data_IF_218381389767
#
_entry.id   IF_218381389767
#
_cell.length_a   1.000
_cell.length_b   1.000
_cell.length_c   1.000
_cell.angle_alpha   90.00
_cell.angle_beta   90.00
_cell.angle_gamma   90.00
#
_symmetry.space_group_name_H-M   'P 1'
#
loop_
_entity.id
_entity.type
_entity.pdbx_description
1 polymer ?
#
# COMPACT_ATOMS: atom_id res chain seq x y z
N UNK A 1 -17.74 -23.26 38.91
CA UNK A 1 -17.29 -21.31 39.72
C UNK A 1 -16.64 -21.11 38.64
N UNK A 2 -16.28 -19.66 38.58
CA UNK A 2 -15.89 -18.63 37.52
C UNK A 2 -15.46 -17.48 38.21
N UNK A 3 -14.43 -16.81 37.42
CA UNK A 3 -14.02 -15.78 38.19
C UNK A 3 -12.47 -16.35 38.75
N UNK A 4 -11.21 -15.47 38.34
CA UNK A 4 -11.20 -14.28 38.00
C UNK A 4 -9.53 -14.26 36.99
N UNK A 5 -9.41 -13.34 36.76
CA UNK A 5 -8.53 -13.19 35.76
C UNK A 5 -7.48 -11.96 35.62
N UNK A 6 -7.32 -11.93 37.04
CA UNK A 6 -6.85 -10.63 37.64
C UNK A 6 -7.29 -9.22 37.00
N UNK A 7 -8.21 -8.76 36.53
CA UNK A 7 -8.95 -7.36 35.90
C UNK A 7 -9.31 -6.81 37.28
N UNK A 8 -9.08 -5.67 36.95
CA UNK A 8 -9.30 -4.75 38.03
C UNK A 8 -10.70 -4.39 38.34
N UNK A 9 -11.52 -4.53 39.62
CA UNK A 9 -12.61 -4.35 39.56
C UNK A 9 -13.15 -3.35 39.17
N UNK A 10 -14.69 -3.44 38.18
CA UNK A 10 -15.30 -3.01 37.00
C UNK A 10 -16.32 -2.02 38.25
N UNK A 11 -15.34 -0.60 38.47
CA UNK A 11 -15.98 0.31 38.73
C UNK A 11 -17.20 1.22 38.00
N UNK A 12 -18.43 1.39 38.31
CA UNK A 12 -19.48 2.12 38.00
C UNK A 12 -19.22 3.43 37.72
N UNK A 13 -19.84 3.66 36.22
CA UNK A 13 -19.50 4.76 35.53
C UNK A 13 -20.07 6.10 36.11
N UNK A 14 -19.63 7.74 36.79
CA UNK A 14 -20.22 8.53 37.07
C UNK A 14 -21.57 8.68 36.61
N UNK A 15 -22.49 9.18 37.41
CA UNK A 15 -24.21 9.44 36.74
C UNK A 15 -24.15 10.23 35.65
N UNK A 16 -23.61 11.29 35.88
CA UNK A 16 -23.33 12.75 35.15
C UNK A 16 -22.52 11.72 33.80
N UNK A 17 -21.68 11.13 33.55
CA UNK A 17 -20.99 10.37 32.50
C UNK A 17 -21.76 9.45 31.96
N UNK A 18 -22.22 8.75 32.59
CA UNK A 18 -23.21 7.80 32.08
C UNK A 18 -24.93 8.45 31.03
N UNK A 19 -25.02 9.51 32.07
CA UNK A 19 -26.36 10.11 31.27
C UNK A 19 -25.62 11.13 29.95
N UNK A 20 -24.58 11.62 30.38
CA UNK A 20 -24.17 12.73 29.30
C UNK A 20 -24.00 11.38 27.90
N UNK A 21 -23.47 10.06 27.79
CA UNK A 21 -23.34 9.47 26.94
C UNK A 21 -24.62 8.97 26.68
N UNK A 22 -25.53 9.10 27.10
CA UNK A 22 -27.14 8.67 26.58
C UNK A 22 -27.64 9.78 25.77
N UNK A 23 -27.12 11.15 26.28
CA UNK A 23 -27.41 12.63 25.50
C UNK A 23 -27.11 12.54 24.23
N UNK A 24 -25.74 12.22 24.06
CA UNK A 24 -25.05 12.16 22.75
C UNK A 24 -25.45 11.21 21.63
N UNK A 25 -25.86 9.95 22.42
CA UNK A 25 -26.55 8.99 21.20
C UNK A 25 -27.59 9.25 21.64
N UNK A 26 -28.84 10.17 22.10
CA UNK A 26 -29.79 10.34 21.09
C UNK A 26 -29.99 11.62 20.25
N UNK A 27 -28.58 12.48 20.55
CA UNK A 27 -28.87 13.39 19.30
C UNK A 27 -28.33 12.77 18.01
N UNK A 28 -27.19 11.72 17.97
CA UNK A 28 -27.03 10.75 16.95
C UNK A 28 -28.11 10.26 16.05
N UNK A 29 -29.21 10.06 16.96
CA UNK A 29 -30.51 9.38 16.28
C UNK A 29 -31.56 10.14 15.87
N UNK A 30 -31.43 11.25 15.90
CA UNK A 30 -32.79 12.46 15.94
C UNK A 30 -32.89 13.51 14.62
N UNK A 31 -32.28 13.09 14.02
CA UNK A 31 -32.30 14.07 12.36
C UNK A 31 -33.39 13.34 11.27
N UNK A 32 -34.61 13.89 10.82
CA UNK A 32 -35.21 13.29 10.02
C UNK A 32 -34.48 14.60 8.27
N UNK A 33 -34.41 13.70 7.07
CA UNK A 33 -33.69 13.96 6.18
C UNK A 33 -34.68 14.73 5.75
N UNK A 34 -33.96 16.50 4.93
CA UNK A 34 -34.57 17.23 4.56
C UNK A 34 -35.31 16.93 3.14
N UNK A 35 -36.38 16.73 2.76
CA UNK A 35 -36.41 15.99 1.70
C UNK A 35 -36.64 17.31 0.55
N UNK A 36 -35.97 17.02 -0.72
CA UNK A 36 -36.47 17.77 -2.02
C UNK A 36 -36.29 17.18 -3.46
N UNK A 37 -37.45 16.66 -3.81
CA UNK A 37 -38.12 16.78 -4.65
C UNK A 37 -37.91 17.95 -5.80
N UNK A 38 -37.84 18.10 -7.20
CA UNK A 38 -38.78 17.12 -8.39
C UNK A 38 -37.32 17.33 -9.25
N UNK A 39 -37.63 17.14 -10.47
CA UNK A 39 -37.79 15.70 -11.31
C UNK A 39 -36.98 15.89 -12.68
N UNK A 40 -37.30 14.94 -13.68
CA UNK A 40 -37.07 13.22 -14.11
C UNK A 40 -36.78 13.17 -16.05
N UNK A 41 -36.72 11.77 -16.49
CA UNK A 41 -36.42 11.07 -16.33
C UNK A 41 -36.17 10.49 -17.45
N UNK A 42 -34.83 9.24 -17.28
CA UNK A 42 -34.87 8.44 -18.57
C UNK A 42 -34.20 6.84 -18.32
N UNK A 43 -35.32 5.60 -18.22
CA UNK A 43 -34.62 4.35 -17.64
C UNK A 43 -34.59 3.32 -18.76
N UNK A 44 -33.71 2.65 -18.96
CA UNK A 44 -33.30 1.20 -19.61
C UNK A 44 -33.25 0.70 -18.85
N UNK A 45 -34.60 -0.87 -18.60
CA UNK A 45 -34.76 -1.49 -17.70
C UNK A 45 -34.03 -3.02 -17.99
N UNK A 46 -33.07 -3.46 -17.13
CA UNK A 46 -32.74 -5.24 -17.28
C UNK A 46 -33.52 -5.46 -16.27
N UNK A 47 -34.07 -6.68 -16.20
CA UNK A 47 -34.95 -7.64 -15.22
C UNK A 47 -33.62 -8.91 -14.76
N UNK A 48 -33.36 -8.48 -13.68
CA UNK A 48 -32.92 -10.17 -12.94
C UNK A 48 -33.78 -10.63 -12.17
N UNK A 49 -34.36 -11.40 -12.03
CA UNK A 49 -35.08 -12.39 -11.41
C UNK A 49 -34.43 -12.67 -10.36
N UNK A 50 -33.88 -12.40 -9.23
CA UNK A 50 -33.41 -13.57 -8.08
C UNK A 50 -34.62 -14.11 -7.44
N UNK A 51 -35.41 -15.02 -7.02
CA UNK A 51 -36.40 -15.56 -6.37
C UNK A 51 -35.43 -15.76 -4.85
N UNK A 52 -36.77 -14.82 -3.81
CA UNK A 52 -36.56 -14.60 -2.44
C UNK A 52 -37.46 -14.20 -1.51
N UNK A 53 -38.55 -14.41 -2.12
CA UNK A 53 -39.53 -13.76 -0.85
C UNK A 53 -40.14 -14.63 0.50
N UNK A 54 -39.24 -13.82 1.42
CA UNK A 54 -40.10 -14.12 2.94
C UNK A 54 -40.76 -13.77 3.75
N UNK A 55 -41.75 -13.53 3.87
CA UNK A 55 -42.30 -12.75 4.47
C UNK A 55 -42.91 -12.96 6.01
N UNK A 56 -42.08 -12.83 6.84
CA UNK A 56 -42.17 -13.55 8.41
C UNK A 56 -43.26 -12.60 8.94
N UNK A 57 -44.32 -13.36 8.92
CA UNK A 57 -45.21 -12.51 10.40
C UNK A 57 -44.98 -12.31 11.36
N UNK A 58 -44.92 -11.45 12.29
CA UNK A 58 -44.56 -11.44 13.66
C UNK A 58 -45.12 -12.64 14.36
N UNK A 59 -44.59 -13.54 15.12
CA UNK A 59 -44.79 -14.09 16.14
C UNK A 59 -43.78 -14.24 17.14
N UNK A 60 -44.38 -14.74 18.78
CA UNK A 60 -43.64 -14.38 19.86
C UNK A 60 -42.31 -15.23 20.15
N UNK A 61 -41.33 -14.18 20.57
CA UNK A 61 -40.41 -15.01 21.50
C UNK A 61 -39.45 -16.22 21.50
N UNK A 62 -38.29 -15.70 20.66
CA UNK A 62 -36.93 -16.32 21.42
C UNK A 62 -36.04 -15.37 21.37
N UNK A 63 -34.79 -15.18 21.66
CA UNK A 63 -33.84 -14.48 21.44
C UNK A 63 -32.82 -15.39 20.46
N UNK A 64 -33.08 -14.92 19.21
CA UNK A 64 -32.18 -15.13 18.19
C UNK A 64 -30.90 -15.33 18.19
N UNK A 65 -30.18 -16.50 17.99
CA UNK A 65 -28.95 -16.77 17.97
C UNK A 65 -28.41 -15.74 16.36
N UNK A 66 -27.68 -14.83 16.87
CA UNK A 66 -26.71 -13.99 16.06
C UNK A 66 -26.52 -14.88 14.62
N UNK A 67 -26.83 -13.94 13.81
CA UNK A 67 -26.91 -15.09 12.18
C UNK A 67 -25.20 -14.72 12.09
N UNK A 68 -24.78 -16.05 11.60
CA UNK A 68 -23.12 -15.86 10.92
C UNK A 68 -23.22 -14.54 10.36
N UNK A 69 -21.66 -13.86 10.64
CA UNK A 69 -21.44 -13.01 10.36
C UNK A 69 -20.99 -13.34 9.07
N UNK A 70 -21.95 -12.50 7.86
CA UNK A 70 -21.59 -13.12 6.44
C UNK A 70 -19.97 -12.29 6.42
N UNK A 71 -18.96 -13.14 5.72
CA UNK A 71 -17.69 -12.91 5.43
C UNK A 71 -17.80 -11.31 4.09
N UNK A 72 -17.02 -10.26 4.88
CA UNK A 72 -17.40 -9.26 3.97
C UNK A 72 -16.87 -9.99 2.48
N UNK A 73 -16.95 -9.67 1.72
CA UNK A 73 -16.31 -9.61 0.13
C UNK A 73 -15.02 -8.45 0.20
N UNK A 74 -14.53 -8.91 -0.88
CA UNK A 74 -13.69 -7.42 -1.53
C UNK A 74 -14.67 -6.56 -1.34
N UNK A 75 -13.96 -4.98 -0.69
CA UNK A 75 -14.58 -3.93 -0.79
C UNK A 75 -14.44 -3.03 -2.32
N UNK A 76 -15.52 -2.68 -2.69
CA UNK A 76 -15.94 -1.94 -3.84
C UNK A 76 -16.03 -0.32 -3.52
N UNK A 77 -15.29 1.11 -3.96
CA UNK A 77 -15.33 1.60 -3.87
C UNK A 77 -15.34 2.24 -4.99
N UNK A 78 -17.08 2.77 -5.17
CA UNK A 78 -17.77 2.99 -6.90
C UNK A 78 -16.92 4.77 -7.29
N UNK A 79 -16.98 5.06 -6.94
CA UNK A 79 -15.85 6.53 -6.68
C UNK A 79 -14.47 6.45 -7.40
N UNK A 80 -13.55 5.09 -6.76
CA UNK A 80 -11.95 4.96 -6.98
C UNK A 80 -12.55 4.13 -8.49
N UNK A 81 -13.02 2.72 -8.30
CA UNK A 81 -13.38 2.09 -9.78
C UNK A 81 -13.87 2.93 -10.94
N UNK A 82 -15.16 3.78 -10.95
CA UNK A 82 -15.31 4.92 -11.87
C UNK A 82 -14.14 5.88 -12.00
N UNK A 83 -13.45 6.48 -11.08
CA UNK A 83 -11.79 6.96 -11.79
C UNK A 83 -11.03 6.37 -11.96
N UNK A 84 -10.74 5.14 -11.92
CA UNK A 84 -9.59 4.13 -12.48
C UNK A 84 -10.17 3.80 -14.03
N UNK A 85 -11.01 3.23 -14.02
CA UNK A 85 -11.44 2.69 -15.38
C UNK A 85 -11.56 3.84 -16.49
N UNK A 86 -12.62 4.98 -16.06
CA UNK A 86 -12.71 5.96 -17.21
C UNK A 86 -10.80 6.35 -17.34
N UNK A 87 -10.47 6.12 -16.68
CA UNK A 87 -8.91 6.54 -16.69
C UNK A 87 -8.23 5.60 -17.87
N UNK A 88 -8.10 4.05 -17.52
CA UNK A 88 -8.37 3.31 -18.10
C UNK A 88 -8.77 3.56 -19.61
N UNK A 89 -10.04 3.54 -19.73
CA UNK A 89 -10.55 3.97 -21.26
C UNK A 89 -9.80 4.63 -21.88
N UNK A 90 -9.47 6.03 -21.07
CA UNK A 90 -8.77 7.10 -21.77
C UNK A 90 -7.19 6.70 -22.08
N UNK A 91 -6.75 5.99 -21.46
CA UNK A 91 -5.43 5.08 -21.92
C UNK A 91 -5.75 3.82 -23.60
N UNK A 92 -6.56 3.74 -23.38
CA UNK A 92 -6.69 2.82 -24.43
C UNK A 92 -6.86 3.57 -25.62
N UNK A 93 -8.12 4.24 -25.57
CA UNK A 93 -8.16 5.35 -26.74
C UNK A 93 -6.88 6.48 -27.35
N UNK A 94 -5.99 6.80 -26.25
CA UNK A 94 -5.05 7.54 -27.01
C UNK A 94 -4.06 6.66 -27.09
N UNK A 95 -4.13 5.21 -27.18
CA UNK A 95 -3.05 3.72 -27.51
C UNK A 95 -3.52 3.07 -29.08
N UNK A 96 -4.75 3.65 -29.41
CA UNK A 96 -5.59 3.52 -30.51
C UNK A 96 -6.20 2.16 -30.54
N UNK A 97 -6.27 1.61 -29.23
CA UNK A 97 -7.04 -0.21 -28.79
C UNK A 97 -8.00 0.03 -28.82
N UNK A 98 -9.39 0.82 -29.41
CA UNK A 98 -10.56 1.10 -29.14
C UNK A 98 -11.48 -0.87 -29.70
N UNK A 99 -10.46 -1.22 -30.56
CA UNK A 99 -10.81 -2.09 -31.11
C UNK A 99 -10.79 -3.36 -30.07
N UNK A 100 -9.62 -3.65 -29.32
CA UNK A 100 -9.24 -4.80 -28.34
C UNK A 100 -10.41 -4.60 -27.26
N UNK A 101 -11.02 -4.24 -27.17
CA UNK A 101 -11.40 -4.09 -25.65
C UNK A 101 -12.92 -3.93 -26.00
N UNK A 102 -13.99 -4.43 -25.10
CA UNK A 102 -15.69 -4.10 -25.14
C UNK A 102 -15.95 -2.47 -24.77
N UNK A 103 -16.44 -2.18 -25.41
CA UNK A 103 -17.26 -0.55 -25.08
C UNK A 103 -17.28 -0.16 -23.57
N UNK A 104 -16.48 1.04 -22.50
CA UNK A 104 -16.30 1.41 -21.63
C UNK A 104 -18.13 1.60 -20.81
N UNK A 105 -18.78 1.13 -21.50
CA UNK A 105 -20.41 0.88 -20.76
C UNK A 105 -20.31 -0.34 -20.46
N UNK A 106 -19.73 -1.53 -20.89
CA UNK A 106 -19.53 -2.92 -20.87
C UNK A 106 -18.65 -3.31 -19.64
N UNK A 107 -18.05 -2.51 -19.00
CA UNK A 107 -17.23 -2.46 -18.25
C UNK A 107 -17.91 -2.72 -16.65
N UNK A 108 -18.15 -3.99 -15.71
CA UNK A 108 -17.99 -3.68 -14.54
C UNK A 108 -17.18 -4.05 -13.77
N UNK A 109 -17.20 -3.26 -12.72
CA UNK A 109 -16.50 -3.27 -11.50
C UNK A 109 -17.06 -3.97 -10.35
N UNK A 110 -16.17 -4.84 -9.78
CA UNK A 110 -16.09 -6.30 -9.19
C UNK A 110 -15.49 -5.48 -7.25
N UNK A 111 -14.67 -5.06 -7.80
CA UNK A 111 -14.08 -4.90 -6.18
C UNK A 111 -12.72 -3.93 -6.80
N UNK A 112 -12.20 -2.89 -5.69
CA UNK A 112 -11.20 -1.84 -5.61
C UNK A 112 -10.04 -2.43 -4.36
N UNK A 113 -8.97 -2.18 -4.90
CA UNK A 113 -7.81 -1.63 -3.41
C UNK A 113 -6.90 -1.11 -3.90
N UNK A 114 -6.66 0.08 -2.87
CA UNK A 114 -5.41 0.83 -3.06
C UNK A 114 -4.72 0.68 -2.21
N UNK A 115 -3.45 0.69 -2.48
CA UNK A 115 -2.10 0.32 -1.53
C UNK A 115 -1.08 1.16 -1.72
N UNK A 116 -1.17 2.27 -0.63
CA UNK A 116 -0.43 3.27 -0.75
C UNK A 116 -0.48 4.15 -2.10
N UNK A 117 -1.62 4.54 -2.48
CA UNK A 117 -1.28 5.32 -3.84
C UNK A 117 -1.50 4.35 -5.10
N UNK A 118 -1.01 2.92 -5.38
CA UNK A 118 -1.04 2.50 -6.03
C UNK A 118 -2.38 1.90 -6.07
N UNK A 119 -3.40 1.93 -7.17
CA UNK A 119 -5.13 1.57 -6.87
C UNK A 119 -5.26 1.00 -8.22
N UNK A 120 -5.93 -0.13 -7.73
CA UNK A 120 -6.65 -1.09 -9.12
C UNK A 120 -8.00 -1.83 -8.63
N UNK A 121 -8.54 -1.89 -9.98
CA UNK A 121 -9.78 -2.30 -10.14
C UNK A 121 -10.08 -3.61 -10.67
N UNK A 122 -10.80 -4.40 -10.46
CA UNK A 122 -10.66 -5.66 -11.12
C UNK A 122 -12.48 -5.78 -11.54
N UNK A 123 -12.42 -5.91 -12.89
CA UNK A 123 -13.65 -5.51 -13.30
C UNK A 123 -13.91 -6.86 -14.35
N UNK A 124 -14.93 -6.77 -14.86
CA UNK A 124 -15.25 -7.98 -15.93
C UNK A 124 -15.70 -7.00 -17.38
N UNK A 125 -15.33 -6.61 -18.71
CA UNK A 125 -15.81 -6.51 -20.08
C UNK A 125 -16.23 -7.80 -20.70
N UNK A 126 -17.26 -7.09 -20.67
CA UNK A 126 -18.28 -8.02 -21.54
C UNK A 126 -18.36 -9.69 -20.99
N UNK A 127 -18.39 -9.80 -19.51
CA UNK A 127 -18.27 -10.65 -18.59
C UNK A 127 -16.73 -11.41 -18.69
N UNK A 128 -15.92 -10.44 -19.35
CA UNK A 128 -14.64 -11.32 -19.16
C UNK A 128 -13.90 -10.48 -18.50
N UNK A 129 -12.80 -11.58 -17.61
CA UNK A 129 -12.05 -10.95 -16.31
C UNK A 129 -11.28 -9.58 -16.92
N UNK A 130 -10.70 -8.88 -16.15
CA UNK A 130 -9.58 -7.70 -16.51
C UNK A 130 -9.26 -6.66 -15.20
N UNK A 131 -8.05 -6.36 -14.65
CA UNK A 131 -7.66 -5.34 -14.35
C UNK A 131 -7.43 -4.81 -14.88
N UNK A 132 -7.53 -2.97 -14.18
CA UNK A 132 -7.13 -1.90 -14.45
C UNK A 132 -6.18 -1.12 -13.41
N UNK A 133 -5.25 -0.72 -13.47
CA UNK A 133 -4.15 -0.45 -12.37
C UNK A 133 -3.86 0.79 -13.22
N UNK A 134 -4.21 1.59 -11.64
CA UNK A 134 -4.06 2.94 -11.95
C UNK A 134 -2.98 3.60 -10.76
N UNK A 135 -1.26 3.93 -10.85
CA UNK A 135 -0.72 4.97 -9.76
C UNK A 135 -1.23 6.13 -10.21
N UNK A 136 -0.56 7.32 -9.47
CA UNK A 136 -0.51 8.86 -10.02
C UNK A 136 0.22 8.98 -11.35
N UNK A 137 0.86 8.57 -11.93
CA UNK A 137 1.69 8.79 -12.90
C UNK A 137 1.44 7.90 -14.42
N UNK A 138 1.07 6.75 -13.99
CA UNK A 138 0.62 5.26 -14.66
C UNK A 138 -0.38 4.88 -14.82
N UNK A 139 -0.64 4.00 -16.20
CA UNK A 139 -2.04 3.32 -15.81
C UNK A 139 -1.07 1.80 -16.80
N UNK A 140 -2.19 0.83 -15.98
CA UNK A 140 -2.00 -0.46 -16.82
C UNK A 140 -3.34 -1.22 -16.66
N UNK A 141 -2.86 -1.72 -18.01
CA UNK A 141 -4.50 -2.70 -18.32
C UNK A 141 -4.33 -3.87 -18.70
N UNK A 142 -4.82 -4.93 -18.11
CA UNK A 142 -4.53 -6.52 -18.65
C UNK A 142 -5.98 -6.28 -19.96
N UNK A 143 -5.41 -7.35 -20.84
CA UNK A 143 -5.99 -7.48 -22.50
C UNK A 143 -7.46 -8.30 -21.35
N UNK A 144 -8.18 -8.57 -21.30
CA UNK A 144 -9.66 -8.84 -21.64
C UNK A 144 -10.08 -10.53 -22.52
N UNK A 145 -9.22 -10.30 -23.59
CA UNK A 145 -9.51 -11.22 -25.02
C UNK A 145 -8.26 -12.11 -24.25
N UNK A 146 -7.09 -12.12 -23.61
CA UNK A 146 -5.70 -12.62 -23.15
C UNK A 146 -6.78 -14.16 -22.16
N UNK A 147 -5.91 -15.45 -22.92
CA UNK A 147 -6.27 -16.40 -21.58
C UNK A 147 -5.60 -16.19 -20.05
N UNK A 148 -6.10 -16.36 -19.16
CA UNK A 148 -5.31 -15.95 -18.05
C UNK A 148 -4.18 -17.40 -18.29
N UNK A 149 -3.28 -16.98 -17.29
CA UNK A 149 -2.06 -18.32 -17.32
C UNK A 149 -2.25 -19.34 -15.88
N UNK A 150 -3.23 -20.47 -16.54
CA UNK A 150 -3.50 -21.04 -15.42
C UNK A 150 -2.26 -22.31 -15.12
N UNK A 151 -2.40 -22.49 -13.84
CA UNK A 151 -1.26 -23.34 -13.26
C UNK A 151 -1.90 -24.96 -13.63
N UNK A 152 -1.05 -25.70 -13.75
CA UNK A 152 -1.13 -27.13 -14.37
C UNK A 152 -1.85 -27.72 -13.26
N UNK A 153 -3.18 -28.75 -13.87
CA UNK A 153 -4.32 -28.79 -12.91
C UNK A 153 -4.58 -28.17 -12.48
N UNK A 154 -4.88 -27.23 -12.67
CA UNK A 154 -5.82 -26.16 -11.45
C UNK A 154 -6.78 -24.88 -13.06
N UNK A 155 -7.67 -24.37 -12.21
CA UNK A 155 -8.35 -23.13 -12.88
C UNK A 155 -7.72 -21.90 -12.25
N UNK A 156 -7.29 -21.56 -11.39
CA UNK A 156 -6.33 -20.59 -10.83
C UNK A 156 -5.26 -20.13 -11.74
N UNK A 157 -5.46 -18.80 -11.89
CA UNK A 157 -4.40 -18.52 -13.33
C UNK A 157 -3.94 -16.48 -13.28
N UNK A 158 -3.52 -16.51 -13.45
CA UNK A 158 -2.95 -15.24 -13.92
C UNK A 158 -3.42 -14.52 -15.06
N UNK A 159 -3.77 -12.78 -15.01
CA UNK A 159 -4.33 -11.96 -16.12
C UNK A 159 -2.89 -10.38 -16.03
N UNK A 160 -2.76 -10.38 -15.16
CA UNK A 160 -1.86 -9.70 -14.93
C UNK A 160 -0.25 -9.54 -13.85
N UNK A 161 0.37 -9.01 -14.20
CA UNK A 161 1.11 -8.85 -12.85
C UNK A 161 2.84 -7.87 -13.74
N UNK A 162 1.73 -6.63 -12.62
CA UNK A 162 2.34 -5.55 -13.36
C UNK A 162 3.93 -5.27 -12.68
N UNK A 163 4.59 -3.83 -13.51
CA UNK A 163 5.49 -3.07 -12.92
C UNK A 163 6.07 -3.16 -11.05
N UNK A 164 5.17 -2.59 -11.00
CA UNK A 164 4.77 -2.17 -9.18
C UNK A 164 4.68 -3.38 -8.80
N UNK A 165 4.38 -5.04 -9.18
CA UNK A 165 4.02 -5.65 -8.15
C UNK A 165 3.00 -6.28 -7.71
N UNK A 166 1.83 -5.66 -8.60
CA UNK A 166 0.35 -6.33 -8.56
C UNK A 166 0.09 -7.38 -9.26
N UNK A 167 -0.52 -8.15 -8.52
CA UNK A 167 -0.62 -9.40 -9.69
C UNK A 167 -2.23 -9.59 -9.29
N UNK A 168 -3.02 -9.18 -10.30
CA UNK A 168 -4.58 -9.95 -10.75
C UNK A 168 -5.07 -10.92 -11.62
N UNK A 169 -5.63 -11.72 -11.06
CA UNK A 169 -6.20 -13.36 -11.57
C UNK A 169 -7.45 -13.82 -11.06
N UNK A 170 -7.64 -14.81 -11.71
CA UNK A 170 -8.86 -15.97 -11.18
C UNK A 170 -8.15 -17.09 -10.56
N UNK A 171 -9.34 -17.35 -9.61
CA UNK A 171 -8.75 -18.44 -8.60
C UNK A 171 -9.57 -19.58 -9.06
N UNK A 172 -9.31 -20.56 -8.93
CA UNK A 172 -10.53 -21.69 -9.09
C UNK A 172 -11.78 -21.99 -8.51
N UNK A 173 -12.95 -22.09 -8.99
CA UNK A 173 -13.99 -22.01 -8.68
C UNK A 173 -14.24 -23.51 -7.42
N UNK A 174 -13.58 -24.46 -6.84
CA UNK A 174 -13.45 -25.46 -6.68
C UNK A 174 -12.67 -24.65 -4.66
N UNK A 175 -11.65 -23.93 -4.92
CA UNK A 175 -11.03 -23.63 -3.56
C UNK A 175 -11.55 -22.66 -3.04
N UNK A 176 -12.35 -22.97 -1.50
CA UNK A 176 -12.61 -22.06 -0.69
C UNK A 176 -12.23 -20.98 0.00
N UNK A 177 -11.08 -21.37 -0.23
CA UNK A 177 -9.90 -20.01 0.57
C UNK A 177 -8.73 -20.85 -0.69
N UNK A 178 -7.67 -18.92 -0.71
CA UNK A 178 -6.55 -19.40 -1.21
C UNK A 178 -5.78 -17.75 -0.33
N UNK A 179 -4.34 -18.45 -0.32
CA UNK A 179 -3.42 -18.01 0.00
C UNK A 179 -2.47 -17.59 -0.71
N UNK A 180 -1.44 -16.37 -0.94
CA UNK A 180 -0.38 -15.85 -2.24
C UNK A 180 0.86 -16.31 -1.52
N UNK A 181 1.60 -16.91 -2.20
CA UNK A 181 2.85 -17.14 -1.63
C UNK A 181 3.86 -16.82 -3.08
N UNK A 182 5.13 -16.10 -2.53
CA UNK A 182 6.05 -15.38 -3.52
C UNK A 182 7.30 -15.51 -2.77
N UNK A 183 8.07 -15.75 -3.95
CA UNK A 183 9.66 -16.18 -3.94
C UNK A 183 10.47 -15.28 -4.66
N UNK A 184 11.77 -14.74 -3.96
CA UNK A 184 12.40 -13.49 -4.73
C UNK A 184 14.04 -14.08 -3.92
N UNK A 185 14.96 -13.13 -4.85
CA UNK A 185 15.99 -13.69 -3.94
C UNK A 185 16.18 -13.38 -2.72
N UNK A 186 15.22 -12.67 -2.55
CA UNK A 186 15.63 -12.07 -0.75
C UNK A 186 15.00 -12.93 0.38
N UNK A 187 14.15 -13.52 -0.26
CA UNK A 187 13.10 -15.21 0.72
C UNK A 187 12.27 -15.24 -0.15
N UNK A 188 10.87 -15.82 0.91
CA UNK A 188 9.84 -15.97 0.43
C UNK A 188 8.85 -15.19 1.44
N UNK A 189 7.22 -15.14 0.96
CA UNK A 189 6.23 -14.32 1.88
C UNK A 189 5.19 -14.83 1.35
N UNK A 190 3.73 -14.72 2.02
CA UNK A 190 2.79 -14.92 1.22
C UNK A 190 1.64 -14.66 2.72
N UNK A 191 0.38 -13.87 1.79
CA UNK A 191 -0.74 -13.50 2.80
C UNK A 191 -2.05 -14.35 2.07
N UNK A 192 -3.18 -14.56 2.75
CA UNK A 192 -4.28 -14.79 2.32
C UNK A 192 -5.09 -13.91 1.46
N UNK A 193 -5.57 -14.37 0.65
CA UNK A 193 -6.52 -13.63 -0.85
C UNK A 193 -7.64 -13.74 -0.86
N UNK A 194 -7.96 -12.57 -0.47
CA UNK A 194 -9.58 -11.75 -1.00
C UNK A 194 -9.46 -11.92 -2.29
N UNK A 195 -10.89 -12.66 -3.05
CA UNK A 195 -11.79 -12.78 -4.26
C UNK A 195 -13.11 -12.37 -4.18
N UNK A 196 -13.83 -12.41 -5.81
CA UNK A 196 -15.07 -11.86 -6.07
C UNK A 196 -15.55 -13.32 -5.98
N UNK A 197 -16.46 -13.41 -5.20
CA UNK A 197 -17.73 -14.70 -4.78
C UNK A 197 -18.26 -15.02 -6.42
N UNK A 198 -18.68 -13.76 -7.19
CA UNK A 198 -19.16 -13.87 -8.63
C UNK A 198 -17.99 -14.61 -9.50
N UNK A 199 -17.03 -13.47 -9.75
CA UNK A 199 -16.29 -13.65 -10.77
C UNK A 199 -14.45 -14.88 -10.76
N UNK A 200 -14.56 -14.62 -9.16
CA UNK A 200 -13.26 -15.75 -8.75
C UNK A 200 -12.01 -14.93 -8.83
N UNK A 201 -12.05 -13.74 -9.33
CA UNK A 201 -11.10 -13.13 -9.51
C UNK A 201 -10.32 -12.37 -8.36
N UNK A 202 -9.46 -12.21 -8.25
CA UNK A 202 -8.16 -12.03 -7.03
C UNK A 202 -7.58 -10.70 -7.59
N UNK A 203 -6.98 -10.04 -6.46
CA UNK A 203 -5.59 -9.00 -6.65
C UNK A 203 -5.49 -9.08 -5.31
N UNK A 204 -3.80 -8.74 -5.70
CA UNK A 204 -2.81 -8.92 -4.13
C UNK A 204 -1.28 -7.72 -4.49
N UNK A 205 -0.83 -6.77 -3.91
CA UNK A 205 0.16 -6.42 -4.58
C UNK A 205 1.20 -7.49 -3.98
N UNK A 206 2.27 -7.94 -4.60
CA UNK A 206 4.02 -8.67 -4.16
C UNK A 206 4.74 -7.30 -3.71
N UNK A 207 4.85 -6.08 -4.31
CA UNK A 207 5.79 -5.36 -4.13
C UNK A 207 7.11 -5.36 -4.82
N UNK A 208 6.94 -6.43 -5.75
CA UNK A 208 8.19 -7.08 -6.24
C UNK A 208 7.80 -7.20 -7.35
N UNK A 209 8.91 -7.00 -8.74
CA UNK A 209 9.22 -7.02 -10.00
C UNK A 209 8.96 -8.49 -10.48
N UNK A 210 8.15 -8.43 -11.48
CA UNK A 210 7.70 -9.80 -12.10
C UNK A 210 8.64 -10.88 -12.63
N UNK A 211 10.05 -10.16 -13.17
CA UNK A 211 11.08 -10.72 -13.10
C UNK A 211 12.14 -11.11 -12.52
N UNK A 212 11.88 -10.47 -11.21
CA UNK A 212 12.08 -11.09 -9.90
C UNK A 212 11.72 -12.16 -8.76
N UNK A 213 10.29 -12.02 -8.99
CA UNK A 213 9.09 -12.81 -8.20
C UNK A 213 8.57 -14.23 -8.94
N UNK A 214 8.69 -14.97 -8.62
CA UNK A 214 7.63 -15.95 -8.74
C UNK A 214 6.80 -16.54 -7.78
N UNK A 215 5.24 -16.76 -8.28
CA UNK A 215 4.23 -16.31 -7.59
C UNK A 215 3.21 -17.95 -7.79
N UNK A 216 3.06 -18.29 -6.45
CA UNK A 216 1.88 -19.56 -6.37
C UNK A 216 0.50 -19.14 -5.38
N UNK A 217 -0.38 -20.21 -5.52
CA UNK A 217 -1.30 -20.10 -4.44
C UNK A 217 -1.53 -21.80 -4.25
N UNK A 218 -1.96 -21.57 -2.79
CA UNK A 218 -2.15 -22.25 -2.22
C UNK A 218 -3.80 -22.68 -1.59
N UNK A 219 -3.83 -23.98 -2.03
CA UNK A 219 -5.33 -23.83 -1.64
C UNK A 219 -5.94 -24.08 0.14
N UNK A 220 -6.51 -23.65 0.62
CA UNK A 220 -6.46 -23.22 1.89
C UNK A 220 -8.01 -23.95 2.46
N UNK A 221 -8.34 -24.84 1.52
CA UNK A 221 -9.98 -25.40 1.47
C UNK A 221 -9.42 -26.92 2.61
N UNK A 222 -10.53 -27.47 3.14
CA UNK A 222 -10.72 -28.41 4.10
C UNK A 222 -9.88 -29.97 3.29
N UNK A 223 -8.75 -29.84 3.64
CA UNK A 223 -7.95 -31.28 3.02
C UNK A 223 -6.66 -30.80 3.75
N UNK A 224 -5.97 -31.37 2.83
CA UNK A 224 -4.17 -31.21 2.64
C UNK A 224 -4.04 -30.49 1.73
N UNK A 225 -3.27 -28.85 2.24
CA UNK A 225 -3.26 -27.60 1.64
C UNK A 225 -2.28 -28.32 0.32
N UNK A 226 -2.71 -27.52 -0.94
CA UNK A 226 -2.22 -27.81 -2.05
C UNK A 226 -1.95 -26.48 -3.08
N UNK A 227 -0.43 -26.21 -2.49
CA UNK A 227 0.20 -25.07 -4.30
C UNK A 227 0.22 -25.35 -4.78
N UNK A 228 0.01 -24.50 -5.83
CA UNK A 228 0.08 -24.48 -7.57
C UNK A 228 1.10 -23.47 -7.74
N UNK A 229 2.40 -23.81 -8.47
CA UNK A 229 2.78 -22.33 -9.04
C UNK A 229 2.64 -21.71 -10.42
N UNK A 230 2.28 -20.34 -10.40
CA UNK A 230 1.56 -19.77 -11.25
C UNK A 230 2.62 -19.11 -12.58
N UNK A 231 2.02 -20.09 -13.51
CA UNK A 231 2.84 -19.46 -15.24
C UNK A 231 3.09 -17.81 -15.21
N UNK A 232 4.15 -17.16 -15.78
CA UNK A 232 3.94 -16.09 -16.12
C UNK A 232 2.74 -15.28 -16.54
N UNK A 233 2.19 -14.38 -16.21
CA UNK A 233 1.22 -13.68 -16.80
C UNK A 233 1.22 -12.65 -18.03
N UNK A 234 0.25 -13.12 -19.18
CA UNK A 234 -0.15 -12.24 -20.01
C UNK A 234 0.34 -11.11 -20.00
N UNK A 235 0.99 -10.52 -21.52
CA UNK A 235 1.90 -9.13 -21.12
C UNK A 235 0.00 -7.88 -21.37
N UNK A 236 0.18 -6.85 -20.27
CA UNK A 236 -1.10 -5.88 -20.47
C UNK A 236 -1.18 -5.63 -21.41
N UNK A 237 -2.92 -5.06 -22.01
CA UNK A 237 -3.01 -4.71 -23.69
C UNK A 237 -2.39 -3.22 -23.60
N UNK A 238 -1.85 -2.75 -22.46
CA UNK A 238 -1.31 -1.49 -22.22
C UNK A 238 -0.13 -1.60 -20.82
N UNK A 239 0.39 -0.56 -20.53
CA UNK A 239 1.21 -0.21 -19.35
C UNK A 239 1.90 1.00 -19.80
N UNK A 240 1.63 2.33 -19.48
CA UNK A 240 1.72 4.44 -19.75
C UNK A 240 2.06 4.65 -18.97
N UNK A 241 2.67 5.80 -19.16
CA UNK A 241 2.89 6.85 -17.88
C UNK A 241 2.18 7.80 -18.62
N UNK A 242 1.10 8.13 -18.44
CA UNK A 242 -0.09 9.10 -18.87
C UNK A 242 0.25 10.64 -18.19
N UNK A 243 0.98 10.44 -17.18
CA UNK A 243 0.65 11.74 -16.29
C UNK A 243 2.52 11.84 -15.52
N UNK A 244 3.19 11.90 -16.98
CA UNK A 244 4.69 12.32 -16.52
C UNK A 244 4.96 13.33 -15.24
N UNK A 245 5.96 12.67 -14.03
CA UNK A 245 6.19 13.78 -13.42
C UNK A 245 7.66 13.91 -13.42
N UNK A 246 8.21 14.99 -14.13
CA UNK A 246 9.65 15.08 -13.97
C UNK A 246 10.70 15.34 -12.49
N UNK A 247 11.19 14.57 -12.53
CA UNK A 247 12.29 14.59 -11.00
C UNK A 247 13.72 14.75 -11.61
N UNK A 248 14.87 15.08 -11.19
CA UNK A 248 16.05 15.22 -11.14
C UNK A 248 16.81 13.60 -11.14
N UNK A 249 17.35 13.06 -12.14
CA UNK A 249 18.32 12.41 -12.28
C UNK A 249 19.71 12.13 -12.41
N UNK A 250 20.01 13.85 -12.61
CA UNK A 250 21.36 14.36 -13.22
C UNK A 250 22.54 14.57 -12.29
N UNK A 251 21.52 15.04 -10.91
CA UNK A 251 22.91 15.41 -9.62
C UNK A 251 23.25 13.97 -9.09
N UNK A 252 23.91 14.24 -8.07
CA UNK A 252 24.29 13.05 -7.54
C UNK A 252 23.33 12.43 -7.04
N UNK A 253 22.54 13.18 -5.81
CA UNK A 253 21.36 12.54 -5.56
C UNK A 253 20.36 11.87 -5.93
N UNK A 254 19.93 12.49 -7.30
CA UNK A 254 19.29 12.41 -8.45
C UNK A 254 19.46 10.72 -9.01
N UNK A 255 21.12 11.00 -9.06
CA UNK A 255 21.40 9.26 -10.09
C UNK A 255 21.05 8.05 -8.26
N UNK A 256 22.04 9.02 -7.47
CA UNK A 256 21.62 7.83 -6.30
C UNK A 256 20.35 7.38 -5.91
N UNK A 257 19.20 8.20 -5.87
CA UNK A 257 17.82 7.92 -5.70
C UNK A 257 17.69 6.86 -6.89
N UNK A 258 17.16 7.08 -8.03
CA UNK A 258 17.03 6.13 -9.63
C UNK A 258 18.04 5.00 -9.45
N UNK A 259 19.37 4.98 -9.86
CA UNK A 259 19.64 3.73 -9.52
C UNK A 259 19.21 2.62 -7.91
N UNK A 260 19.06 3.44 -7.35
CA UNK A 260 18.84 2.72 -5.52
C UNK A 260 17.21 1.82 -6.03
N UNK A 261 16.32 3.48 -6.50
CA UNK A 261 14.86 2.72 -7.01
C UNK A 261 14.56 1.46 -8.11
N UNK A 262 15.27 2.05 -8.88
CA UNK A 262 15.87 0.42 -9.52
C UNK A 262 16.59 -0.73 -9.58
N UNK A 263 17.19 -0.81 -8.20
CA UNK A 263 18.14 -2.06 -8.06
C UNK A 263 17.31 -3.01 -6.72
N UNK A 264 16.42 -2.06 -6.02
CA UNK A 264 15.72 -2.54 -5.01
C UNK A 264 14.94 -3.79 -5.53
N UNK A 265 15.01 -4.41 -4.12
CA UNK A 265 13.74 -5.22 -3.87
C UNK A 265 12.35 -4.88 -4.26
N UNK A 266 12.22 -4.30 -3.24
CA UNK A 266 10.74 -3.45 -3.15
C UNK A 266 10.57 -2.55 -4.39
N UNK A 267 9.90 -2.64 -5.07
CA UNK A 267 9.26 -1.45 -6.43
C UNK A 267 8.26 -0.83 -5.15
N UNK A 268 8.75 1.17 -5.72
CA UNK A 268 8.07 1.35 -5.58
C UNK A 268 6.85 2.22 -6.63
N UNK A 269 5.49 2.08 -6.20
CA UNK A 269 4.75 2.90 -7.27
C UNK A 269 5.29 4.43 -7.30
N UNK A 270 5.20 4.94 -8.66
CA UNK A 270 5.78 6.14 -9.44
C UNK A 270 7.17 6.30 -8.98
N UNK A 271 8.06 5.38 -9.13
CA UNK A 271 9.48 5.68 -8.40
C UNK A 271 10.31 6.81 -9.34
N UNK A 272 9.94 6.99 -10.42
CA UNK A 272 10.45 8.08 -11.55
C UNK A 272 10.27 9.41 -11.82
N UNK A 273 9.02 9.34 -10.49
CA UNK A 273 8.51 10.70 -10.37
C UNK A 273 9.05 11.35 -9.02
N UNK A 274 9.86 10.33 -8.02
CA UNK A 274 10.35 10.84 -7.05
C UNK A 274 11.32 11.86 -6.78
N UNK A 275 11.47 13.48 -6.56
CA UNK A 275 12.08 14.27 -6.47
C UNK A 275 13.26 14.05 -5.37
N UNK A 276 14.82 14.27 -5.51
CA UNK A 276 15.67 13.75 -4.86
C UNK A 276 15.75 14.21 -3.59
N UNK A 277 16.06 14.03 -2.21
CA UNK A 277 16.06 14.91 -1.41
C UNK A 277 17.78 15.16 -0.66
N UNK A 278 17.93 15.20 0.25
CA UNK A 278 19.20 14.81 0.84
C UNK A 278 19.87 13.41 1.09
N UNK A 279 21.70 13.42 0.30
CA UNK A 279 22.21 11.71 0.26
C UNK A 279 22.90 11.90 1.08
N UNK A 280 23.11 10.84 1.95
CA UNK A 280 24.46 10.88 2.54
C UNK A 280 25.29 9.73 2.05
N UNK A 281 26.41 9.37 1.66
CA UNK A 281 27.44 8.30 0.89
C UNK A 281 28.42 8.56 2.17
N UNK A 282 29.05 7.37 2.87
CA UNK A 282 30.68 7.12 3.18
C UNK A 282 30.63 5.76 3.34
N UNK A 283 32.17 5.34 3.12
CA UNK A 283 32.44 3.91 3.08
C UNK A 283 31.81 2.89 2.24
N UNK A 284 31.20 3.06 1.40
CA UNK A 284 30.54 2.29 0.54
C UNK A 284 28.86 2.61 0.43
N UNK A 285 28.48 3.07 1.70
CA UNK A 285 26.97 3.45 2.42
C UNK A 285 26.31 4.23 1.38
N UNK A 286 25.12 3.99 0.89
CA UNK A 286 24.26 5.42 0.74
C UNK A 286 23.22 5.23 0.44
N UNK A 287 22.79 6.47 1.56
CA UNK A 287 21.28 6.60 1.93
C UNK A 287 21.03 8.33 1.26
N UNK A 288 19.86 8.28 0.62
CA UNK A 288 19.07 9.03 0.15
C UNK A 288 17.39 9.35 0.48
N UNK A 289 17.01 10.09 0.37
CA UNK A 289 15.60 10.72 0.38
C UNK A 289 15.01 10.86 -0.94
N UNK A 290 13.53 10.75 -0.66
CA UNK A 290 12.73 11.24 -2.06
C UNK A 290 11.18 11.62 -1.88
N UNK A 291 11.00 12.57 -2.08
CA UNK A 291 9.69 12.98 -2.05
C UNK A 291 8.89 13.25 -3.13
N UNK A 292 7.71 13.04 -3.03
CA UNK A 292 6.47 13.41 -4.20
C UNK A 292 4.95 13.30 -3.04
N UNK A 293 4.92 14.43 -3.31
CA UNK A 293 3.44 15.16 -2.99
C UNK A 293 4.03 15.17 -1.07
N UNK A 294 2.77 14.54 -0.81
CA UNK A 294 3.17 14.05 0.64
C UNK A 294 3.58 12.82 1.39
N UNK A 295 3.82 12.00 0.09
CA UNK A 295 4.60 10.79 0.37
C UNK A 295 6.03 10.66 0.15
N UNK A 296 6.87 10.55 1.24
CA UNK A 296 8.53 10.03 1.00
C UNK A 296 8.67 8.83 1.66
N UNK A 297 10.16 8.99 0.68
CA UNK A 297 11.08 7.46 0.88
C UNK A 297 12.31 7.68 1.43
N UNK A 298 12.72 6.70 1.95
CA UNK A 298 14.51 6.48 2.17
C UNK A 298 14.85 5.17 0.86
N UNK A 299 15.53 5.55 0.49
CA UNK A 299 16.18 4.30 -0.22
C UNK A 299 17.92 4.30 -0.05
N UNK A 300 18.06 3.21 0.45
CA UNK A 300 19.42 2.94 0.89
C UNK A 300 20.59 1.86 -0.29
N UNK A 301 21.77 1.97 -0.90
CA UNK A 301 22.76 1.01 -1.19
C UNK A 301 23.58 0.67 -0.38
N UNK A 302 24.29 -0.41 -0.20
CA UNK A 302 25.69 -0.52 0.43
C UNK A 302 26.17 -1.82 -0.10
N UNK A 303 27.71 -2.29 0.00
CA UNK A 303 27.87 -3.19 -0.57
C UNK A 303 26.85 -5.11 0.55
N UNK A 304 26.79 -5.61 -0.67
CA UNK A 304 26.74 -7.40 -0.07
C UNK A 304 27.72 -7.62 0.18
N UNK A 305 27.48 -7.98 1.70
CA UNK A 305 28.88 -8.47 2.46
C UNK A 305 28.81 -10.10 2.21
N UNK A 306 27.40 -11.02 1.75
CA UNK A 306 27.23 -12.26 1.14
C UNK A 306 27.58 -12.43 0.09
N UNK A 307 27.84 -11.54 -1.07
CA UNK A 307 27.75 -11.76 -2.38
C UNK A 307 28.54 -10.77 -2.83
N UNK A 308 30.19 -10.53 -2.44
CA UNK A 308 31.10 -10.26 -2.66
C UNK A 308 31.40 -9.45 -3.71
N UNK A 309 31.39 -7.93 -4.53
CA UNK A 309 31.20 -7.32 -5.08
C UNK A 309 30.01 -6.95 -5.49
N UNK A 310 29.02 -7.67 -5.33
CA UNK A 310 27.65 -6.74 -5.37
C UNK A 310 27.23 -5.65 -4.52
N UNK A 311 26.03 -5.08 -4.93
CA UNK A 311 25.81 -4.45 -3.69
C UNK A 311 24.04 -4.55 -3.68
N UNK A 312 23.67 -4.36 -2.48
CA UNK A 312 22.38 -4.35 -2.53
C UNK A 312 21.25 -2.83 -2.14
N UNK A 313 20.21 -2.84 -2.53
CA UNK A 313 19.47 -1.70 -2.64
C UNK A 313 18.14 -2.08 -1.50
N UNK A 314 17.29 -1.43 -1.02
CA UNK A 314 16.16 -1.26 -0.50
C UNK A 314 15.80 0.05 -0.32
N UNK A 315 14.18 -0.24 -0.74
CA UNK A 315 13.20 1.39 -0.32
C UNK A 315 12.94 1.08 0.64
N UNK A 316 12.43 2.39 1.48
CA UNK A 316 11.57 2.11 2.65
C UNK A 316 10.58 3.28 2.48
N UNK A 317 9.51 3.00 1.97
CA UNK A 317 8.33 3.72 2.32
C UNK A 317 7.64 4.10 3.69
N UNK A 318 7.22 5.32 3.60
CA UNK A 318 6.42 6.68 4.57
C UNK A 318 5.32 5.60 4.89
N UNK A 319 5.25 4.38 5.95
CA UNK A 319 3.84 3.32 6.30
C UNK A 319 3.00 4.22 7.23
N UNK A 320 3.79 5.38 8.05
CA UNK A 320 2.68 5.84 9.27
C UNK A 320 1.82 6.16 8.86
N UNK A 321 0.68 5.26 9.16
CA UNK A 321 -0.41 5.72 8.85
C UNK A 321 -1.25 7.05 10.05
N UNK A 322 -0.50 8.01 10.02
CA UNK A 322 -0.71 9.45 10.68
C UNK A 322 0.49 10.03 10.03
N UNK A 323 -0.10 10.29 8.67
CA UNK A 323 1.06 11.88 7.86
C UNK A 323 0.74 12.92 7.94
N UNK A 324 -0.59 13.10 9.01
CA UNK A 324 -1.07 14.26 9.77
C UNK A 324 -0.07 14.84 10.72
N UNK A 325 1.03 14.05 11.33
CA UNK A 325 2.33 14.24 12.17
C UNK A 325 3.26 15.97 11.59
N UNK A 326 3.50 16.77 12.31
CA UNK A 326 4.06 17.54 11.12
C UNK A 326 5.71 17.12 10.94
N UNK A 327 6.24 16.39 11.88
CA UNK A 327 6.97 15.74 11.79
C UNK A 327 7.11 14.33 12.05
N UNK A 328 7.75 13.04 11.33
CA UNK A 328 7.92 11.42 11.97
C UNK A 328 9.56 11.29 11.04
N UNK A 329 10.16 10.33 11.75
CA UNK A 329 10.74 9.85 11.45
C UNK A 329 10.88 8.41 10.39
N UNK A 330 10.95 8.33 9.52
CA UNK A 330 11.07 7.11 8.70
C UNK A 330 11.87 5.99 9.39
N UNK A 331 11.32 4.77 8.95
CA UNK A 331 12.11 3.70 9.29
C UNK A 331 13.08 3.31 8.75
N UNK A 332 14.12 2.97 8.74
CA UNK A 332 15.79 2.85 8.04
C UNK A 332 16.42 1.62 8.79
N UNK A 333 16.54 0.46 7.85
CA UNK A 333 17.70 -0.30 8.29
C UNK A 333 19.21 0.26 9.35
N UNK A 334 19.57 -0.35 9.82
CA UNK A 334 21.31 -0.25 9.96
C UNK A 334 21.89 -0.43 8.64
N UNK A 335 22.87 -0.28 8.20
CA UNK A 335 23.41 -0.29 6.97
C UNK A 335 25.09 -0.74 7.72
N UNK A 336 25.65 -2.02 7.27
CA UNK A 336 26.68 -2.62 7.65
C UNK A 336 26.56 -3.28 8.75
N UNK A 337 26.11 -3.34 9.18
CA UNK A 337 25.26 -4.63 10.61
C UNK A 337 26.00 -6.12 10.63
N UNK A 338 26.37 -6.39 11.52
CA UNK A 338 27.33 -7.43 11.69
C UNK A 338 26.30 -8.77 10.98
N UNK A 339 24.73 -8.54 11.42
CA UNK A 339 23.98 -9.71 10.75
C UNK A 339 23.70 -9.04 9.44
N UNK A 340 24.38 -8.66 8.60
CA UNK A 340 24.37 -8.69 6.93
C UNK A 340 25.40 -8.96 6.61
N UNK A 341 26.60 -9.68 7.76
CA UNK A 341 27.70 -10.17 7.57
C UNK A 341 29.57 -9.09 7.45
N UNK A 342 28.84 -7.92 7.74
CA UNK A 342 29.49 -6.96 7.38
C UNK A 342 30.71 -6.89 8.71
N UNK A 343 32.35 -6.12 8.60
CA UNK A 343 33.07 -6.14 9.55
C UNK A 343 32.33 -5.03 10.52
N UNK A 344 32.75 -5.58 11.93
CA UNK A 344 33.05 -4.99 13.09
C UNK A 344 33.40 -3.41 12.71
N UNK A 345 32.08 -2.69 13.44
CA UNK A 345 32.15 -1.14 13.27
C UNK A 345 31.81 -0.54 11.65
N UNK A 346 31.62 -1.30 10.98
CA UNK A 346 31.49 -1.14 9.54
C UNK A 346 30.02 -0.34 9.60
N UNK A 347 29.08 -0.51 10.82
CA UNK A 347 28.15 -0.17 10.68
C UNK A 347 27.42 1.55 10.75
N UNK A 348 26.26 1.45 10.26
CA UNK A 348 25.69 3.33 10.39
C UNK A 348 24.30 2.90 10.55
N UNK A 349 23.99 3.76 11.12
CA UNK A 349 22.53 4.47 11.31
C UNK A 349 21.93 5.57 11.20
N UNK A 350 21.07 5.47 9.87
CA UNK A 350 20.80 6.49 9.38
C UNK A 350 19.10 7.08 9.97
N UNK A 351 19.14 8.47 10.19
CA UNK A 351 18.28 9.13 10.67
C UNK A 351 17.38 9.97 9.62
N UNK A 352 16.19 9.45 9.25
CA UNK A 352 15.69 9.93 8.40
C UNK A 352 14.68 10.82 8.58
N UNK A 353 13.91 11.91 8.58
CA UNK A 353 13.13 12.67 9.12
C UNK A 353 12.32 13.15 7.95
N UNK A 354 10.74 13.50 7.71
CA UNK A 354 10.44 14.08 6.81
C UNK A 354 9.70 15.34 7.64
N UNK A 355 9.78 16.44 7.36
CA UNK A 355 9.29 17.93 7.87
C UNK A 355 8.36 18.34 7.60
N UNK A 356 8.05 19.78 8.09
CA UNK A 356 6.85 20.62 7.16
C UNK A 356 7.29 20.87 5.74
N UNK A 357 6.62 21.17 4.87
CA UNK A 357 6.97 21.74 3.53
C UNK A 357 8.02 22.29 3.09
N UNK A 358 7.50 23.79 4.42
CA UNK A 358 8.04 25.22 4.92
C UNK A 358 9.72 24.91 5.17
N UNK A 359 10.38 23.55 5.70
CA UNK A 359 11.41 23.64 6.24
C UNK A 359 12.33 23.48 5.31
N UNK A 360 13.65 24.62 5.48
CA UNK A 360 14.96 24.83 4.79
C UNK A 360 16.05 24.26 5.41
N UNK A 361 15.68 24.40 6.66
CA UNK A 361 17.26 23.78 7.90
C UNK A 361 16.48 23.24 9.38
N UNK A 362 17.54 22.43 10.16
CA UNK A 362 17.05 21.71 10.51
C UNK A 362 18.23 21.54 11.94
N UNK A 363 18.05 21.38 13.28
CA UNK A 363 18.82 20.78 13.96
C UNK A 363 18.49 19.54 14.64
N UNK A 364 19.81 18.57 14.39
CA UNK A 364 19.02 17.23 15.42
C UNK A 364 19.93 17.31 16.53
N UNK A 365 19.20 16.72 17.64
CA UNK A 365 19.85 16.97 19.10
C UNK A 365 19.73 15.65 19.74
N UNK A 366 20.67 14.70 19.49
CA UNK A 366 20.93 13.24 20.11
C UNK A 366 21.27 13.68 21.58
N UNK A 367 21.13 12.21 22.28
CA UNK A 367 21.61 12.32 23.70
C UNK A 367 23.06 12.05 23.84
N UNK A 368 23.32 12.83 24.87
CA UNK A 368 25.00 13.19 25.18
C UNK A 368 25.14 14.27 24.76
N UNK A 369 23.77 15.14 24.29
CA UNK A 369 24.87 16.50 24.14
C UNK A 369 25.24 16.59 22.26
N UNK A 370 25.30 15.25 21.31
CA UNK A 370 26.16 15.46 20.33
C UNK A 370 24.90 16.04 18.77
N UNK A 371 24.76 17.15 18.63
CA UNK A 371 24.03 17.22 17.46
C UNK A 371 24.80 17.67 16.50
N UNK A 372 23.74 17.92 14.99
CA UNK A 372 24.19 18.69 13.46
C UNK A 372 22.77 19.40 12.76
N UNK A 373 23.50 20.64 12.40
CA UNK A 373 22.90 21.25 11.98
C UNK A 373 22.74 20.69 10.40
N UNK A 374 21.59 21.19 9.48
CA UNK A 374 21.17 20.14 8.14
C UNK A 374 20.13 21.26 7.41
N UNK A 375 20.96 21.00 6.45
CA UNK A 375 20.29 21.27 5.01
C UNK A 375 19.13 20.49 4.85
N UNK A 376 17.62 21.06 4.28
CA UNK A 376 16.24 20.30 4.23
C UNK A 376 16.20 20.50 2.90
N UNK A 377 15.58 19.65 2.44
CA UNK A 377 15.33 19.56 0.70
C UNK A 377 13.87 18.88 1.20
N UNK A 378 12.75 19.82 0.66
CA UNK A 378 11.03 19.38 0.32
C UNK A 378 10.87 19.10 0.98
N UNK A 379 10.86 19.79 2.88
CA UNK A 379 11.16 18.90 4.31
C UNK A 379 11.30 17.62 4.59
N UNK A 380 12.91 17.12 3.61
CA UNK A 380 13.37 16.01 4.37
C UNK A 380 15.10 16.29 4.76
N UNK A 381 14.79 15.94 5.91
CA UNK A 381 16.24 15.83 6.71
C UNK A 381 16.87 14.45 6.96
N UNK A 382 18.22 14.38 6.62
CA UNK A 382 18.92 13.16 7.06
C UNK A 382 19.93 13.40 7.51
N UNK A 383 20.65 12.83 8.40
CA UNK A 383 21.94 12.77 9.59
C UNK A 383 22.33 11.24 9.59
N UNK A 384 23.63 10.67 9.83
CA UNK A 384 23.88 9.93 10.73
C UNK A 384 23.96 9.98 12.28
N UNK A 385 23.64 8.49 12.87
CA UNK A 385 23.62 9.25 14.07
C UNK A 385 24.77 9.11 14.88
N UNK A 386 25.31 9.72 15.47
CA UNK A 386 26.61 9.92 16.20
C UNK A 386 27.44 8.38 16.82
N UNK A 387 28.62 8.04 16.34
CA UNK A 387 28.82 6.82 16.55
C UNK A 387 28.93 6.67 18.18
N UNK A 388 29.04 7.70 18.93
CA UNK A 388 28.84 7.38 20.55
C UNK A 388 27.66 7.41 20.84
N UNK A 389 26.83 7.70 20.14
CA UNK A 389 25.37 7.57 21.03
C UNK A 389 24.52 6.21 20.73
N UNK A 390 24.09 5.83 22.12
CA UNK A 390 23.52 4.48 22.30
C UNK A 390 22.65 4.17 21.58
N UNK A 391 22.43 3.12 20.85
CA UNK A 391 20.88 2.85 20.47
C UNK A 391 20.28 1.83 21.76
N UNK A 392 19.53 3.06 22.19
CA UNK A 392 18.63 2.12 23.45
C UNK A 392 17.70 1.93 22.79
N UNK A 393 16.39 1.23 23.36
CA UNK A 393 14.91 1.27 23.16
C UNK A 393 14.75 2.77 24.12
N UNK A 394 13.57 3.30 23.02
CA UNK A 394 13.10 4.58 23.42
C UNK A 394 14.16 5.61 23.42
N UNK A 395 15.20 5.89 23.03
CA UNK A 395 16.14 6.62 22.44
C UNK A 395 15.28 7.81 21.20
N UNK A 396 15.76 8.72 21.21
CA UNK A 396 15.08 10.13 20.66
C UNK A 396 15.95 10.79 20.39
N UNK A 397 15.38 11.77 18.92
CA UNK A 397 16.38 12.88 18.62
C UNK A 397 15.50 13.75 19.22
N UNK A 398 15.81 15.06 19.23
CA UNK A 398 15.28 16.67 19.63
C UNK A 398 15.56 17.23 17.89
N UNK A 399 14.33 17.29 17.24
CA UNK A 399 14.62 18.21 15.97
C UNK A 399 13.86 19.34 16.15
N UNK A 400 14.76 20.23 15.75
CA UNK A 400 14.51 21.95 15.41
C UNK A 400 14.29 22.21 14.14
N UNK A 401 13.41 22.72 13.57
CA UNK A 401 12.93 23.47 11.93
C UNK A 401 12.71 24.47 11.78
N UNK A 402 13.11 25.48 10.63
CA UNK A 402 12.95 26.50 10.30
C UNK A 402 12.49 26.70 8.66
N UNK A 403 11.80 27.71 8.18
CA UNK A 403 11.42 28.08 7.33
C UNK A 403 12.83 29.02 6.51
N UNK A 404 12.72 29.36 5.37
CA UNK A 404 13.30 30.25 4.95
C UNK A 404 13.53 32.12 4.94
N UNK A 405 12.93 31.93 6.73
CA UNK A 405 12.93 33.19 7.18
C UNK A 405 13.44 33.34 8.75
N UNK A 406 13.79 32.13 8.92
CA UNK A 406 14.45 31.26 10.46
C UNK A 406 13.01 31.15 11.09
N UNK A 407 11.93 31.56 10.90
CA UNK A 407 10.86 31.32 11.67
C UNK A 407 10.72 29.71 11.66
N UNK A 408 10.69 29.31 13.00
CA UNK A 408 10.51 28.01 13.38
C UNK A 408 8.85 27.30 13.05
N UNK A 409 9.17 26.19 12.80
CA UNK A 409 8.11 25.55 12.08
C UNK A 409 7.60 23.99 12.60
N UNK A 410 8.89 24.02 13.58
CA UNK A 410 8.95 22.59 14.05
C UNK A 410 10.12 22.45 15.32
N UNK A 411 9.34 22.38 16.72
CA UNK A 411 10.31 21.64 17.68
C UNK A 411 9.68 20.70 18.54
N UNK A 412 10.60 19.92 18.37
CA UNK A 412 9.62 18.49 18.97
C UNK A 412 10.89 16.88 19.43
N UNK A 413 10.95 16.06 19.75
CA UNK A 413 11.36 14.63 20.27
C UNK A 413 10.73 13.36 18.75
N UNK A 414 11.43 13.02 18.32
CA UNK A 414 10.54 11.52 17.79
C UNK A 414 11.65 10.94 18.28
N UNK A 415 10.53 9.25 18.38
CA UNK A 415 11.38 8.15 18.50
C UNK A 415 12.36 7.65 17.68
N UNK A 416 13.55 7.09 17.85
CA UNK A 416 14.76 6.93 16.88
C UNK A 416 14.02 5.18 16.63
N UNK A 417 13.21 4.52 16.87
CA UNK A 417 13.24 3.18 17.17
C UNK A 417 11.82 2.65 17.63
#
# INVERSE_FOLDING_TARGET
MSDDLGLPPRRELPGDVRDRLRAEVRAGTGEPPRSKHVWYAAAAAVLVLAAGAVVVTRQLRQPAEAPPAVPAGPALDGKLATTALDRCWAAVQAAGKTDRVPPRAEWVPLLTEDLEGDAVVAATAAGKPMFCETTATTVTLSDPGATPAYAPGSRSGLLLHSATGLVGGVLDPAWPKASLATSTPGGSSGSDVEFSPVSRQFVAHTRTAPDRTAVSLIDGGPGQPRQVDLPAAPAPLLAVTDRPEPADRTSAAGRALGDCLADAEEVIPDAAAYRPGPLLAEGGQQVVMGRRGDRVIVCTREPDYQRPGKTQARAYPDLVSVRSAPARILRVSTLGGTESGAPAGAARHPVAVALPVTATSAAFEFDAGNGADLAVTDGMALAWLPRKAAMAPGAKVRVRAWNAKDELVYDGSLPLF
#
